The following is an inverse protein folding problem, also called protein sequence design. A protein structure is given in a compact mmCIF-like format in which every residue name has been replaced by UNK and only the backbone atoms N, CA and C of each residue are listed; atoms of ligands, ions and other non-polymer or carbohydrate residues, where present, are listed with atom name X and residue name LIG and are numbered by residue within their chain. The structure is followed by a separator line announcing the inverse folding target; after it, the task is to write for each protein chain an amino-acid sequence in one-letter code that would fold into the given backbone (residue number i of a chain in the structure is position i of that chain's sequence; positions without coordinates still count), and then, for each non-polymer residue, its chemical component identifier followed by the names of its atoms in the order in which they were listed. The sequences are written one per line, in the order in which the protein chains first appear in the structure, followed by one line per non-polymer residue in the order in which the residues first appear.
data_IF_377135035121
#
_entry.id   IF_377135035121
#
_cell.length_a   1.000
_cell.length_b   1.000
_cell.length_c   1.000
_cell.angle_alpha   90.00
_cell.angle_beta   90.00
_cell.angle_gamma   90.00
#
_symmetry.space_group_name_H-M   'P 1'
#
loop_
_entity.id
_entity.type
_entity.pdbx_description
1 polymer ?
#
# COMPACT_ATOMS: atom_id res chain seq x y z
N UNK A 1 -30.73 31.54 15.18
CA UNK A 1 -30.76 30.29 13.97
C UNK A 1 -29.25 30.79 13.44
N UNK A 2 -28.12 31.19 13.54
CA UNK A 2 -26.90 31.67 12.63
C UNK A 2 -26.08 30.66 13.76
N UNK A 3 -25.96 30.55 14.97
CA UNK A 3 -25.12 29.78 15.60
C UNK A 3 -25.01 28.39 15.45
N UNK A 4 -25.87 28.14 15.27
CA UNK A 4 -25.83 26.15 15.05
C UNK A 4 -25.40 25.69 13.73
N UNK A 5 -25.05 26.63 12.82
CA UNK A 5 -25.04 26.49 11.58
C UNK A 5 -23.36 26.38 11.52
N UNK A 6 -22.71 27.66 12.31
CA UNK A 6 -21.20 27.58 12.49
C UNK A 6 -20.45 26.73 13.67
N UNK A 7 -21.35 25.95 14.32
CA UNK A 7 -20.73 24.64 15.28
C UNK A 7 -20.61 23.85 14.60
N UNK A 8 -21.55 23.40 13.15
CA UNK A 8 -21.68 22.48 12.18
C UNK A 8 -20.73 22.69 11.09
N UNK A 9 -20.06 24.10 10.93
CA UNK A 9 -19.17 24.05 10.14
C UNK A 9 -17.19 23.71 10.58
N UNK A 10 -17.62 24.53 11.79
CA UNK A 10 -16.19 24.14 12.73
C UNK A 10 -16.27 22.30 13.09
N UNK A 11 -16.89 21.64 12.96
CA UNK A 11 -17.19 20.17 13.34
C UNK A 11 -16.17 19.49 12.30
N UNK A 12 -16.69 20.31 10.76
CA UNK A 12 -16.37 19.42 9.54
C UNK A 12 -15.08 19.80 9.09
N UNK A 13 -14.51 20.36 10.11
CA UNK A 13 -12.93 21.04 9.76
C UNK A 13 -11.88 20.22 10.46
N UNK A 14 -12.36 18.92 10.97
CA UNK A 14 -11.52 17.95 12.03
C UNK A 14 -11.62 16.49 11.84
N UNK A 15 -12.03 16.19 10.60
CA UNK A 15 -12.10 15.19 9.82
C UNK A 15 -10.69 14.92 9.25
N UNK A 16 -9.53 14.55 9.78
CA UNK A 16 -8.86 13.89 9.78
C UNK A 16 -8.86 12.91 8.54
N UNK A 17 -8.88 12.75 7.13
CA UNK A 17 -8.83 11.19 6.57
C UNK A 17 -7.64 10.27 6.97
N UNK A 18 -8.81 8.97 7.64
CA UNK A 18 -8.03 8.12 7.75
C UNK A 18 -7.71 7.45 5.89
N UNK A 19 -6.61 7.75 5.92
CA UNK A 19 -5.76 7.12 4.57
C UNK A 19 -5.29 6.01 5.01
N UNK A 20 -6.36 5.08 5.39
CA UNK A 20 -6.30 3.36 5.37
C UNK A 20 -6.14 2.40 4.44
N UNK A 21 -6.74 2.86 3.53
CA UNK A 21 -7.04 1.99 1.98
C UNK A 21 -6.40 3.04 0.63
N UNK A 22 -5.60 3.67 0.43
CA UNK A 22 -5.25 4.60 -0.92
C UNK A 22 -5.16 3.26 -2.12
N UNK A 23 -4.39 2.41 -1.80
CA UNK A 23 -4.40 1.71 -3.41
C UNK A 23 -4.59 0.17 -2.91
N UNK A 24 -5.60 0.05 -1.93
CA UNK A 24 -6.16 -1.68 -2.16
C UNK A 24 -7.13 -2.11 -2.49
N UNK A 25 -7.87 -0.98 -3.18
CA UNK A 25 -8.97 -1.48 -4.66
C UNK A 25 -8.49 -0.69 -5.82
N UNK A 26 -8.24 -1.98 -6.84
CA UNK A 26 -7.56 -1.44 -7.92
C UNK A 26 -8.19 -1.50 -9.33
N UNK A 27 -8.42 -0.54 -10.18
CA UNK A 27 -9.03 -1.28 -11.36
C UNK A 27 -8.43 -2.81 -11.92
N UNK A 28 -8.64 -2.96 -12.56
CA UNK A 28 -8.25 -4.78 -13.45
C UNK A 28 -6.98 -4.01 -14.01
N UNK A 29 -6.75 -3.33 -14.39
CA UNK A 29 -5.45 -3.00 -15.22
C UNK A 29 -4.64 -2.45 -14.24
N UNK A 30 -4.82 -2.08 -13.34
CA UNK A 30 -3.88 -1.33 -12.60
C UNK A 30 -3.16 -2.42 -11.67
N UNK A 31 -4.25 -3.74 -10.97
CA UNK A 31 -4.14 -4.79 -10.27
C UNK A 31 -2.91 -5.48 -11.53
N UNK A 32 -3.32 -5.48 -12.60
CA UNK A 32 -2.57 -6.33 -13.38
C UNK A 32 -1.20 -6.42 -13.77
N UNK A 33 -0.73 -5.01 -13.71
CA UNK A 33 0.53 -3.91 -13.78
C UNK A 33 0.81 -3.85 -12.03
N UNK A 34 0.42 -4.15 -11.11
CA UNK A 34 0.63 -4.41 -10.06
C UNK A 34 1.61 -5.23 -9.95
N UNK A 35 0.62 -6.60 -10.45
CA UNK A 35 0.78 -7.78 -9.93
C UNK A 35 2.29 -8.42 -10.62
N UNK A 36 2.50 -7.99 -12.22
CA UNK A 36 3.51 -7.98 -13.33
C UNK A 36 5.13 -7.66 -12.19
N UNK A 37 5.14 -6.39 -12.21
CA UNK A 37 6.18 -5.38 -11.46
C UNK A 37 6.16 -6.65 -9.98
N UNK A 38 5.40 -6.77 -9.05
CA UNK A 38 5.62 -7.75 -7.86
C UNK A 38 6.37 -9.13 -8.21
N UNK A 39 5.42 -9.56 -9.08
CA UNK A 39 6.27 -10.75 -9.83
C UNK A 39 7.67 -11.29 -10.32
N UNK A 40 8.39 -9.89 -10.36
CA UNK A 40 9.49 -9.77 -11.17
C UNK A 40 10.50 -9.98 -9.55
N UNK A 41 10.30 -9.52 -8.43
CA UNK A 41 10.88 -8.91 -7.43
C UNK A 41 10.54 -10.61 -6.73
N UNK A 42 12.00 -10.92 -5.71
CA UNK A 42 12.54 -11.22 -4.81
C UNK A 42 11.63 -11.65 -3.65
N UNK A 43 11.61 -9.78 -3.58
CA UNK A 43 11.14 -9.48 -2.14
C UNK A 43 10.60 -7.93 -2.43
N UNK A 44 9.42 -7.58 -1.45
CA UNK A 44 9.13 -6.49 -1.46
C UNK A 44 9.32 -6.08 0.30
N UNK A 45 9.11 -5.00 0.87
CA UNK A 45 9.00 -4.42 1.70
C UNK A 45 7.38 -3.71 2.61
N UNK A 46 6.89 -4.50 3.50
CA UNK A 46 5.56 -3.52 3.95
C UNK A 46 5.79 -2.20 5.30
N UNK A 47 5.57 -1.04 4.72
CA UNK A 47 6.31 0.11 5.53
C UNK A 47 4.48 0.77 5.22
N UNK A 48 3.96 1.33 6.24
CA UNK A 48 3.21 2.05 6.45
C UNK A 48 3.24 3.12 7.42
N UNK A 49 3.97 4.53 6.25
CA UNK A 49 4.52 5.69 7.04
C UNK A 49 3.43 6.41 8.05
N UNK A 50 2.18 6.42 7.76
CA UNK A 50 1.29 7.18 8.58
C UNK A 50 0.90 6.19 10.06
N UNK A 51 1.64 5.19 10.15
CA UNK A 51 1.27 4.16 10.99
C UNK A 51 2.15 4.52 12.26
N UNK A 52 2.10 4.13 13.61
CA UNK A 52 2.95 4.55 14.56
C UNK A 52 3.59 3.42 14.60
N UNK A 53 3.78 2.58 14.22
CA UNK A 53 4.45 1.13 13.82
C UNK A 53 5.35 1.28 13.12
N UNK A 54 6.98 1.88 13.35
CA UNK A 54 7.91 1.62 12.33
C UNK A 54 8.74 0.38 12.23
N UNK A 55 7.62 -0.70 12.19
CA UNK A 55 8.28 -1.75 11.81
C UNK A 55 7.92 -2.03 10.14
N UNK A 56 9.12 -2.29 9.35
CA UNK A 56 9.97 -2.95 8.30
C UNK A 56 9.53 -4.08 8.04
N UNK A 57 8.42 -4.95 7.05
CA UNK A 57 8.25 -6.61 7.45
C UNK A 57 9.01 -6.70 5.96
N UNK A 58 9.71 -7.24 5.79
CA UNK A 58 10.77 -7.98 4.39
C UNK A 58 9.82 -9.33 4.44
N UNK A 59 8.82 -9.27 2.60
CA UNK A 59 8.55 -10.36 2.01
C UNK A 59 8.88 -10.80 1.53
N UNK A 60 9.02 -11.80 0.94
CA UNK A 60 10.15 -12.76 0.11
C UNK A 60 8.80 -13.15 -0.66
N UNK A 61 8.67 -12.83 -1.77
CA UNK A 61 7.86 -13.23 -2.97
C UNK A 61 7.33 -14.60 -3.23
N UNK A 62 6.33 -15.03 -2.98
CA UNK A 62 6.28 -16.33 -3.37
C UNK A 62 5.15 -16.14 -4.52
N UNK A 63 3.50 -15.92 -4.23
CA UNK A 63 3.20 -15.73 -5.56
C UNK A 63 2.62 -14.44 -5.64
N UNK A 64 1.97 -14.11 -6.71
CA UNK A 64 1.17 -12.98 -6.62
C UNK A 64 -0.10 -12.99 -8.01
N UNK A 65 -1.42 -12.62 -7.30
CA UNK A 65 -2.87 -13.18 -7.71
C UNK A 65 -3.15 -11.49 -7.57
N UNK A 66 -4.31 -11.65 -9.16
CA UNK A 66 -5.43 -10.77 -9.08
C UNK A 66 -6.55 -11.26 -8.52
N UNK A 67 -7.38 -10.67 -7.33
CA UNK A 67 -8.62 -11.23 -6.92
C UNK A 67 -9.50 -10.17 -7.14
N UNK A 68 -10.90 -10.43 -8.03
CA UNK A 68 -12.12 -9.67 -8.27
C UNK A 68 -12.76 -9.75 -6.50
N UNK A 69 -12.71 -8.00 -6.02
CA UNK A 69 -13.08 -7.65 -4.38
C UNK A 69 -14.49 -8.16 -4.78
N UNK A 70 -15.39 -8.82 -5.67
CA UNK A 70 -16.97 -8.51 -5.19
C UNK A 70 -17.41 -7.56 -4.57
N UNK A 71 -16.82 -6.46 -5.19
CA UNK A 71 -17.47 -5.01 -5.24
C UNK A 71 -16.97 -4.15 -6.63
N UNK A 72 -18.19 -3.44 -7.08
CA UNK A 72 -18.33 -2.85 -8.33
C UNK A 72 -17.27 -3.64 -9.40
N UNK A 73 -16.17 -2.93 -10.05
CA UNK A 73 -15.38 -3.35 -10.66
C UNK A 73 -13.53 -3.42 -10.07
N UNK A 74 -13.50 -3.43 -8.94
CA UNK A 74 -12.07 -3.28 -8.13
C UNK A 74 -11.76 -4.36 -8.16
N UNK A 75 -10.51 -4.91 -8.08
CA UNK A 75 -9.75 -5.94 -8.33
C UNK A 75 -8.38 -5.67 -6.71
N UNK A 76 -8.26 -6.91 -6.10
CA UNK A 76 -7.06 -6.42 -5.14
C UNK A 76 -5.89 -7.35 -6.02
N UNK A 77 -4.65 -7.09 -5.04
CA UNK A 77 -3.41 -8.08 -5.22
C UNK A 77 -3.54 -8.90 -4.27
N UNK A 78 -3.78 -9.83 -4.05
CA UNK A 78 -3.56 -11.09 -3.05
C UNK A 78 -1.48 -11.54 -3.48
N UNK A 79 -1.09 -11.22 -2.19
CA UNK A 79 0.15 -11.82 -2.13
C UNK A 79 0.80 -12.85 -1.43
N UNK A 80 1.09 -14.01 -1.56
CA UNK A 80 2.07 -14.97 -0.91
C UNK A 80 3.17 -14.99 -0.90
N UNK A 81 3.53 -14.73 0.49
CA UNK A 81 5.16 -14.71 0.74
C UNK A 81 5.41 -15.39 1.36
N UNK A 82 7.12 -15.59 2.13
CA UNK A 82 7.62 -15.74 3.73
C UNK A 82 8.25 -14.65 4.40
N UNK A 83 7.52 -14.70 5.78
CA UNK A 83 7.97 -13.60 6.36
C UNK A 83 9.77 -13.46 6.90
N UNK A 84 10.22 -12.63 7.99
CA UNK A 84 11.70 -13.27 8.26
C UNK A 84 11.60 -14.42 9.26
N UNK A 85 10.68 -14.82 9.27
CA UNK A 85 10.63 -16.35 10.48
C UNK A 85 10.57 -17.31 9.24
N UNK A 86 10.28 -17.68 7.97
CA UNK A 86 10.64 -18.09 7.14
C UNK A 86 8.75 -18.62 6.90
N UNK A 87 7.28 -18.07 7.69
CA UNK A 87 6.15 -18.58 7.46
C UNK A 87 5.66 -18.17 6.49
N UNK A 88 4.73 -19.12 6.13
CA UNK A 88 4.34 -18.85 4.44
C UNK A 88 2.93 -17.50 5.22
N UNK A 89 2.66 -16.76 4.57
CA UNK A 89 1.71 -15.99 4.78
C UNK A 89 0.75 -15.43 3.38
N UNK A 90 -0.52 -15.12 3.70
CA UNK A 90 -0.63 -14.38 2.10
C UNK A 90 -2.46 -13.74 2.67
N UNK A 91 -2.36 -12.71 1.75
CA UNK A 91 -3.33 -11.00 2.25
C UNK A 91 -3.24 -10.84 1.43
N UNK A 92 -3.85 -9.91 1.06
CA UNK A 92 -4.44 -8.22 0.05
C UNK A 92 -3.79 -7.54 0.60
N UNK A 93 -2.70 -6.71 -0.46
CA UNK A 93 -1.77 -5.60 -0.30
C UNK A 93 -2.21 -4.27 -0.71
N UNK A 94 -2.01 -3.34 -0.40
CA UNK A 94 -2.43 -1.37 -0.53
C UNK A 94 -0.87 -1.26 -1.28
N UNK A 95 -1.15 -1.04 -2.40
CA UNK A 95 0.12 -0.53 -3.27
C UNK A 95 0.77 0.57 -2.88
N UNK A 96 0.41 1.27 -1.79
CA UNK A 96 0.61 2.45 -1.16
C UNK A 96 1.89 2.36 -0.08
N UNK A 97 1.59 0.98 0.32
CA UNK A 97 2.70 0.69 1.55
C UNK A 97 3.42 -0.93 1.43
N UNK A 98 3.31 -0.85 0.24
CA UNK A 98 4.03 -2.22 -0.51
C UNK A 98 5.55 -1.32 -1.20
N UNK A 99 6.57 -1.50 -0.67
CA UNK A 99 7.74 -0.93 -1.23
C UNK A 99 8.78 -2.27 -1.73
N UNK A 100 8.94 -1.43 -2.97
CA UNK A 100 10.43 -2.34 -3.48
C UNK A 100 11.70 -1.74 -3.33
N UNK A 101 12.70 -1.93 -3.18
CA UNK A 101 14.00 -1.83 -3.24
C UNK A 101 14.71 -2.50 -4.55
N UNK A 102 14.41 -2.10 -5.81
CA UNK A 102 14.74 -1.88 -6.91
C UNK A 102 15.94 -0.78 -7.34
N UNK A 103 17.10 -1.44 -7.73
CA UNK A 103 17.79 -0.16 -8.09
C UNK A 103 18.17 0.77 -6.86
N UNK A 104 17.84 0.05 -5.62
CA UNK A 104 18.51 0.80 -4.32
C UNK A 104 18.12 2.17 -4.60
N UNK A 105 17.14 2.13 -4.71
CA UNK A 105 15.72 2.90 -4.72
C UNK A 105 14.63 2.23 -4.14
N UNK A 106 13.85 2.87 -2.99
CA UNK A 106 13.07 2.66 -2.13
C UNK A 106 12.03 3.81 -3.08
N UNK A 107 10.84 3.01 -3.66
CA UNK A 107 9.65 3.25 -4.18
C UNK A 107 8.14 2.30 -3.84
N UNK A 108 7.31 2.67 -3.48
CA UNK A 108 6.16 2.14 -3.46
C UNK A 108 5.88 1.17 -4.90
N UNK A 109 5.44 0.73 -4.65
CA UNK A 109 4.83 0.01 -6.20
C UNK A 109 3.73 1.19 -6.55
N UNK A 110 2.67 1.65 -5.97
CA UNK A 110 2.15 2.55 -6.50
C UNK A 110 2.87 3.69 -7.50
N UNK A 111 3.70 3.96 -6.91
CA UNK A 111 5.08 4.94 -8.20
C UNK A 111 5.12 4.12 -8.74
N UNK A 112 5.75 3.07 -8.57
CA UNK A 112 6.68 2.36 -9.85
C UNK A 112 5.26 2.36 -11.22
N UNK A 113 3.93 2.14 -10.78
CA UNK A 113 3.01 1.83 -11.74
C UNK A 113 2.49 3.46 -12.00
N UNK A 114 2.46 4.25 -11.60
CA UNK A 114 2.33 5.61 -11.75
C UNK A 114 0.95 6.22 -11.05
N UNK A 115 0.65 5.64 -10.29
CA UNK A 115 -0.27 6.10 -8.87
C UNK A 115 -0.23 7.18 -8.04
N UNK A 116 -1.22 7.77 -8.40
CA UNK A 116 -1.12 8.82 -7.87
C UNK A 116 -1.64 8.37 -5.84
N UNK A 117 -0.76 9.07 -4.75
CA UNK A 117 -1.33 7.73 -3.52
C UNK A 117 -0.35 8.93 -2.75
N UNK A 118 -0.10 9.08 -1.24
CA UNK A 118 0.60 9.53 -0.63
C UNK A 118 0.99 8.61 0.82
N UNK A 119 2.12 8.29 0.53
CA UNK A 119 2.61 7.20 2.06
C UNK A 119 2.96 8.03 3.23
N UNK A 120 2.59 9.28 3.33
CA UNK A 120 2.91 10.22 4.17
C UNK A 120 4.31 9.92 4.67
N UNK A 121 5.44 8.63 5.06
CA UNK A 121 6.77 9.20 5.09
C UNK A 121 7.57 8.23 4.33
N UNK A 122 8.21 8.74 3.46
CA UNK A 122 9.08 7.95 2.82
C UNK A 122 9.93 6.37 3.60
N UNK A 123 10.30 5.88 2.98
CA UNK A 123 11.97 4.71 3.30
C UNK A 123 12.98 5.55 2.98
N UNK A 124 13.20 6.66 2.34
CA UNK A 124 14.39 7.68 2.17
C UNK A 124 15.07 6.37 1.10
N UNK A 125 16.76 6.59 1.11
CA UNK A 125 17.11 5.85 0.36
C UNK A 125 18.07 5.04 1.67
N UNK A 126 17.79 4.06 1.86
CA UNK A 126 18.35 2.97 2.61
C UNK A 126 20.03 2.86 2.08
N UNK A 127 20.60 3.86 2.85
CA UNK A 127 22.65 2.84 2.58
C UNK A 127 22.53 2.08 3.64
N UNK A 128 21.86 0.37 3.38
CA UNK A 128 22.53 -0.85 4.08
C UNK A 128 21.45 -1.25 4.64
N UNK A 129 20.32 -2.28 4.45
CA UNK A 129 20.25 -3.58 5.73
C UNK A 129 21.43 -4.56 5.04
#
# INVERSE_FOLDING_TARGET
MSKILLIFLLAFSFINPLKADQLSYLSKKEAKKGRRVISRMDSVFFFCGCCDENVIEVARVVKVEVKFTGYENYYEIILTYKDNKNNLQTMGVDLAYVWSNKNKKLQTIGQIINLEHDPCRSLGTVNTF
#
